data_IF_588588157867
#
_entry.id   IF_588588157867
#
_cell.length_a   1.000
_cell.length_b   1.000
_cell.length_c   1.000
_cell.angle_alpha   90.00
_cell.angle_beta   90.00
_cell.angle_gamma   90.00
#
_symmetry.space_group_name_H-M   'P 1'
#
loop_
_entity.id
_entity.type
_entity.pdbx_description
1 polymer ?
#
# COMPACT_ATOMS: atom_id res chain seq x y z
N UNK A 1 64.07 46.79 1.25
CA UNK A 1 62.77 46.83 1.90
C UNK A 1 61.96 45.90 1.67
N UNK A 2 61.41 45.48 2.49
CA UNK A 2 60.31 44.57 2.42
C UNK A 2 59.10 44.71 2.57
N UNK A 3 58.10 45.56 1.90
CA UNK A 3 56.86 45.56 1.98
C UNK A 3 55.56 44.24 2.39
N UNK A 4 55.31 44.82 3.46
CA UNK A 4 54.39 43.90 4.14
C UNK A 4 52.96 43.80 3.53
N UNK A 5 52.96 42.98 2.68
CA UNK A 5 51.61 42.76 2.36
C UNK A 5 50.16 42.06 3.28
N UNK A 6 50.15 42.34 4.70
CA UNK A 6 49.52 41.84 5.37
C UNK A 6 47.84 42.06 4.98
N UNK A 7 47.62 42.45 4.71
CA UNK A 7 46.11 42.92 4.35
C UNK A 7 45.45 42.45 3.32
N UNK A 8 46.14 41.47 2.68
CA UNK A 8 45.36 40.61 1.54
C UNK A 8 45.18 39.01 1.68
N UNK A 9 46.25 38.58 2.74
CA UNK A 9 45.66 37.50 3.44
C UNK A 9 44.22 37.27 4.00
N UNK A 10 43.84 38.62 4.97
CA UNK A 10 43.07 38.14 5.69
C UNK A 10 41.42 38.54 4.81
N UNK A 11 41.41 38.81 3.77
CA UNK A 11 40.48 38.57 2.51
C UNK A 11 40.32 37.66 2.38
N UNK A 12 41.71 36.66 1.89
CA UNK A 12 41.68 35.12 1.07
C UNK A 12 40.49 34.37 2.20
N UNK A 13 41.04 34.94 3.35
CA UNK A 13 40.46 33.60 4.53
C UNK A 13 38.78 33.81 4.90
N UNK A 14 38.53 35.34 4.42
CA UNK A 14 37.09 35.77 4.80
C UNK A 14 36.44 34.80 3.44
N UNK A 15 36.80 35.40 2.05
CA UNK A 15 36.38 34.75 1.30
C UNK A 15 36.26 33.35 0.91
N UNK A 16 37.12 32.89 1.16
CA UNK A 16 37.54 31.24 1.22
C UNK A 16 36.51 30.63 2.06
N UNK A 17 36.10 31.40 3.68
CA UNK A 17 34.95 30.72 4.88
C UNK A 17 34.02 31.28 4.28
N UNK A 18 33.78 32.01 3.65
CA UNK A 18 32.41 32.55 2.64
C UNK A 18 32.03 31.44 2.16
N UNK A 19 32.57 31.73 0.79
CA UNK A 19 32.50 30.29 0.01
C UNK A 19 32.70 28.74 0.80
N UNK A 20 33.34 28.41 1.81
CA UNK A 20 32.68 27.46 2.48
C UNK A 20 31.94 26.89 2.88
N UNK A 21 30.76 27.82 3.91
CA UNK A 21 29.87 28.04 4.62
C UNK A 21 28.69 27.89 3.01
N UNK A 22 28.25 28.33 2.66
CA UNK A 22 27.71 28.36 1.48
C UNK A 22 27.86 26.81 0.70
N UNK A 23 28.85 26.42 0.32
CA UNK A 23 28.88 25.24 -0.08
C UNK A 23 28.56 24.03 1.37
N UNK A 24 28.49 24.08 2.02
CA UNK A 24 28.06 23.41 3.24
C UNK A 24 26.73 23.70 3.32
N UNK A 25 26.03 24.47 3.51
CA UNK A 25 24.25 24.95 3.33
C UNK A 25 24.36 24.14 2.44
N UNK A 26 24.63 24.04 0.82
CA UNK A 26 23.94 23.35 -0.14
C UNK A 26 24.11 21.88 0.19
N UNK A 27 25.67 21.50 0.53
CA UNK A 27 25.43 19.58 0.68
C UNK A 27 24.64 19.40 1.66
N UNK A 28 24.32 20.16 3.05
CA UNK A 28 23.31 20.38 3.85
C UNK A 28 21.68 20.13 3.55
N UNK A 29 21.87 21.23 2.67
CA UNK A 29 20.13 21.52 1.55
C UNK A 29 19.93 20.03 0.90
N UNK A 30 20.62 19.43 0.07
CA UNK A 30 20.45 17.86 -0.60
C UNK A 30 20.36 16.90 0.04
N UNK A 31 21.02 16.47 1.23
CA UNK A 31 20.72 15.84 2.15
C UNK A 31 19.83 15.77 3.37
N UNK A 32 19.19 16.86 3.30
CA UNK A 32 17.93 17.05 3.86
C UNK A 32 16.96 16.40 3.11
N UNK A 33 16.69 16.91 1.46
CA UNK A 33 15.70 16.86 0.76
C UNK A 33 15.66 15.24 0.51
N UNK A 34 16.66 14.60 0.26
CA UNK A 34 16.93 12.62 0.05
C UNK A 34 16.32 11.96 1.13
N UNK A 35 16.23 12.50 2.71
CA UNK A 35 16.12 11.68 3.41
C UNK A 35 14.51 11.57 3.28
N UNK A 36 13.65 13.32 3.14
CA UNK A 36 12.49 13.42 3.01
C UNK A 36 12.08 12.59 2.06
N UNK A 37 12.71 12.64 0.93
CA UNK A 37 12.04 11.53 -0.20
C UNK A 37 12.53 10.08 0.10
N UNK A 38 12.88 9.60 0.70
CA UNK A 38 13.34 8.37 1.19
C UNK A 38 12.19 8.43 1.95
N UNK A 39 11.77 8.36 3.26
CA UNK A 39 10.59 8.45 3.85
C UNK A 39 9.44 8.44 3.31
N UNK A 40 9.39 9.17 1.87
CA UNK A 40 8.28 9.19 1.62
C UNK A 40 8.08 8.04 0.70
N UNK A 41 9.73 7.49 -0.04
CA UNK A 41 9.35 6.26 -0.72
C UNK A 41 8.70 4.70 0.03
N UNK A 42 9.04 4.84 1.61
CA UNK A 42 9.01 3.77 2.05
C UNK A 42 7.57 3.73 2.36
N UNK A 43 6.83 5.08 3.04
CA UNK A 43 5.62 5.69 3.45
C UNK A 43 4.77 4.81 2.09
N UNK A 44 5.17 5.33 0.91
CA UNK A 44 3.95 4.99 0.16
C UNK A 44 4.33 3.45 -0.37
N UNK A 45 5.12 2.76 -0.60
CA UNK A 45 5.69 0.94 -0.77
C UNK A 45 4.16 0.75 0.87
N UNK A 46 4.40 1.41 1.46
CA UNK A 46 3.07 0.83 3.08
C UNK A 46 2.12 1.30 2.73
N UNK A 47 1.54 2.42 1.92
CA UNK A 47 0.59 2.72 1.98
C UNK A 47 -0.31 1.54 0.74
N UNK A 48 0.63 1.39 0.10
CA UNK A 48 0.30 0.43 -1.32
C UNK A 48 -0.11 -1.02 -0.91
N UNK A 49 1.01 -0.98 0.05
CA UNK A 49 0.18 -2.78 0.56
C UNK A 49 -1.12 -2.82 1.76
N UNK A 50 -1.22 -1.37 2.13
CA UNK A 50 -2.67 -1.48 3.23
C UNK A 50 -4.00 -1.24 2.12
N UNK A 51 -3.37 -0.41 1.13
CA UNK A 51 -4.56 -0.29 0.16
C UNK A 51 -4.85 -1.87 -0.69
N UNK A 52 -3.60 -2.34 -1.47
CA UNK A 52 -4.37 -3.96 -1.57
C UNK A 52 -4.48 -4.89 -0.21
N UNK A 53 -4.66 -4.47 1.08
CA UNK A 53 -5.06 -5.03 1.95
C UNK A 53 -6.63 -4.81 2.08
N UNK A 54 -6.98 -3.73 1.85
CA UNK A 54 -8.39 -3.44 1.80
C UNK A 54 -9.54 -3.48 0.77
N UNK A 55 -8.39 -3.70 -0.54
CA UNK A 55 -9.13 -4.02 -1.66
C UNK A 55 -9.44 -5.63 -1.65
N UNK A 56 -8.57 -6.16 -1.47
CA UNK A 56 -8.58 -7.75 -1.00
C UNK A 56 -9.69 -8.22 0.35
N UNK A 57 -9.87 -7.54 0.96
CA UNK A 57 -10.81 -7.53 2.14
C UNK A 57 -12.54 -7.07 1.40
N UNK A 58 -12.56 -6.08 0.57
CA UNK A 58 -13.99 -5.58 0.03
C UNK A 58 -13.81 -7.13 -1.64
N UNK A 59 -13.08 -7.28 -1.51
CA UNK A 59 -13.01 -9.02 -2.70
C UNK A 59 -13.49 -10.19 -2.23
N UNK A 60 -13.31 -9.93 -1.25
CA UNK A 60 -13.47 -11.82 -0.16
C UNK A 60 -14.91 -11.54 0.76
N UNK A 61 -14.93 -10.50 0.89
CA UNK A 61 -16.22 -9.99 1.70
C UNK A 61 -17.58 -9.69 1.00
N UNK A 62 -17.26 -9.39 -0.38
CA UNK A 62 -18.19 -8.65 -1.34
C UNK A 62 -18.46 -7.17 -0.75
N UNK A 63 -18.61 -6.45 -2.31
CA UNK A 63 -18.72 -4.63 -1.85
C UNK A 63 -20.03 -4.19 -1.37
N UNK A 64 -21.15 -5.16 -1.41
CA UNK A 64 -22.53 -4.38 -1.05
C UNK A 64 -22.46 -5.56 0.82
N UNK A 65 -21.70 -6.12 1.39
CA UNK A 65 -21.90 -6.51 2.97
C UNK A 65 -20.72 -5.80 3.23
N UNK A 66 -19.40 -5.35 2.51
CA UNK A 66 -18.31 -4.55 3.14
C UNK A 66 -19.16 -3.20 3.73
N UNK A 67 -20.17 -2.25 2.81
CA UNK A 67 -20.56 -1.29 3.05
C UNK A 67 -21.59 -1.29 4.20
N UNK A 68 -22.22 -2.16 4.61
CA UNK A 68 -22.97 -2.87 5.82
C UNK A 68 -22.29 -2.92 7.00
N UNK A 69 -20.81 -4.02 6.79
CA UNK A 69 -20.28 -4.39 8.09
C UNK A 69 -18.95 -3.30 8.44
N UNK A 70 -18.37 -3.01 7.77
CA UNK A 70 -17.13 -2.02 7.71
C UNK A 70 -16.99 -0.42 7.53
N UNK A 71 -16.55 0.20 8.02
CA UNK A 71 -16.41 1.74 8.11
C UNK A 71 -15.94 2.37 6.68
N UNK A 72 -16.34 3.21 5.94
CA UNK A 72 -15.91 3.49 4.57
C UNK A 72 -14.69 4.47 4.79
N UNK A 73 -14.64 4.91 6.12
CA UNK A 73 -12.93 5.67 6.31
C UNK A 73 -12.71 5.69 8.05
N UNK A 74 -11.61 5.57 7.99
CA UNK A 74 -10.83 5.11 9.55
C UNK A 74 -9.65 5.38 9.75
N UNK A 75 -8.46 4.82 10.63
CA UNK A 75 -7.45 4.94 10.72
C UNK A 75 -7.02 3.93 11.12
N UNK A 76 -5.85 3.25 10.45
CA UNK A 76 -5.29 1.94 10.83
C UNK A 76 -4.71 1.57 12.13
N UNK A 77 -5.42 0.42 12.33
CA UNK A 77 -4.57 0.13 13.76
C UNK A 77 -2.91 -0.09 14.44
N UNK A 78 -2.23 -0.18 15.22
CA UNK A 78 -0.93 0.00 15.55
C UNK A 78 -0.53 -1.01 14.48
N UNK A 79 0.63 -1.49 14.09
CA UNK A 79 1.91 -0.24 14.13
C UNK A 79 1.75 1.06 13.00
N UNK A 80 0.07 0.87 12.01
CA UNK A 80 0.38 1.46 10.83
C UNK A 80 -0.84 2.76 11.16
N UNK A 81 -0.88 3.30 12.22
CA UNK A 81 -1.61 4.42 13.00
C UNK A 81 -1.17 5.74 12.46
N UNK A 82 -0.18 6.23 11.77
CA UNK A 82 0.27 7.30 10.93
C UNK A 82 -0.44 7.18 9.40
N UNK A 83 -1.17 6.08 9.29
CA UNK A 83 -2.27 5.85 8.13
C UNK A 83 -3.75 6.21 8.45
N UNK A 84 -4.13 6.70 7.46
CA UNK A 84 -5.93 6.14 7.55
C UNK A 84 -6.26 6.17 5.92
N UNK A 85 -7.74 5.99 5.93
CA UNK A 85 -7.91 5.54 4.64
C UNK A 85 -9.50 5.92 4.36
N UNK A 86 -9.51 6.35 3.64
CA UNK A 86 -11.10 6.41 2.26
C UNK A 86 -11.34 4.95 1.66
N UNK A 87 -12.48 4.44 1.47
CA UNK A 87 -13.15 3.41 0.48
C UNK A 87 -14.79 4.18 0.15
N UNK A 88 -14.16 4.38 -1.38
CA UNK A 88 -15.72 4.77 -2.33
C UNK A 88 -16.49 3.43 -2.72
N UNK A 89 -16.59 3.03 -2.68
CA UNK A 89 -18.01 1.83 -3.50
C UNK A 89 -19.06 2.78 -4.01
N UNK A 90 -19.03 2.73 -6.04
CA UNK A 90 -20.43 3.32 -6.45
C UNK A 90 -20.20 2.19 -7.71
N UNK A 91 -21.83 2.19 -7.58
CA UNK A 91 -22.19 1.01 -8.69
C UNK A 91 -23.68 1.01 -8.17
N UNK A 92 -24.58 1.60 -9.50
CA UNK A 92 -26.20 1.62 -9.32
C UNK A 92 -26.75 0.42 -9.77
N UNK A 93 -26.20 -0.65 -9.99
CA UNK A 93 -26.48 -1.92 -10.57
C UNK A 93 -26.31 -2.94 -10.57
N UNK A 94 -27.38 -3.64 -9.99
CA UNK A 94 -27.09 -5.12 -9.73
C UNK A 94 -26.22 -6.21 -10.26
N UNK A 95 -26.25 -6.30 -11.79
CA UNK A 95 -25.60 -7.00 -12.56
C UNK A 95 -24.42 -6.73 -13.14
N UNK A 96 -23.52 -5.14 -13.33
CA UNK A 96 -22.56 -4.57 -13.43
C UNK A 96 -21.59 -4.70 -12.61
N UNK A 97 -20.21 -4.75 -12.78
CA UNK A 97 -19.20 -4.38 -11.52
C UNK A 97 -19.53 -3.32 -11.16
N UNK A 98 -18.90 -3.07 -9.59
CA UNK A 98 -18.91 -1.87 -8.96
C UNK A 98 -17.50 -1.61 -8.78
N UNK A 99 -17.56 0.14 -9.02
CA UNK A 99 -16.47 1.08 -9.39
C UNK A 99 -15.88 1.00 -7.74
N UNK A 100 -14.85 0.90 -7.66
CA UNK A 100 -14.09 0.64 -5.94
C UNK A 100 -12.97 1.69 -5.88
N UNK A 101 -12.85 2.61 -5.50
CA UNK A 101 -11.42 3.47 -5.01
C UNK A 101 -11.39 3.16 -3.64
N UNK A 102 -10.33 3.31 -3.11
CA UNK A 102 -9.34 3.10 -2.13
C UNK A 102 -8.24 4.06 -2.16
N UNK A 103 -8.20 5.01 -1.13
CA UNK A 103 -7.66 6.20 -1.27
C UNK A 103 -6.96 5.98 0.33
N UNK A 104 -5.60 5.54 1.08
CA UNK A 104 -4.66 5.91 1.66
C UNK A 104 -4.07 6.97 1.64
N UNK A 105 -3.68 7.76 3.26
CA UNK A 105 -3.59 9.16 3.31
C UNK A 105 -1.84 8.68 4.39
N UNK A 106 -1.16 10.16 4.44
CA UNK A 106 -0.34 9.72 5.68
C UNK A 106 0.28 11.38 5.51
N UNK A 107 1.15 11.46 6.46
CA UNK A 107 1.81 12.93 6.52
C UNK A 107 3.39 12.92 6.70
N UNK A 108 3.96 13.64 5.53
CA UNK A 108 5.72 13.47 5.51
C UNK A 108 6.08 15.23 5.09
N UNK A 109 7.33 15.45 5.80
CA UNK A 109 7.67 16.81 5.74
C UNK A 109 6.70 17.70 6.01
N UNK A 110 5.38 17.44 6.74
CA UNK A 110 4.52 18.43 7.18
C UNK A 110 3.47 18.31 6.38
N UNK A 111 3.62 17.89 5.17
CA UNK A 111 2.43 17.76 3.96
C UNK A 111 1.78 16.48 4.37
N UNK A 112 0.50 16.66 3.82
CA UNK A 112 -0.59 15.12 3.99
C UNK A 112 -0.59 14.67 2.08
N UNK A 113 -0.04 13.16 2.45
CA UNK A 113 -0.04 12.46 0.83
C UNK A 113 -1.24 11.47 0.77
N UNK A 114 -1.09 11.22 -0.73
CA UNK A 114 -2.48 10.24 -0.78
C UNK A 114 -1.94 9.36 -1.86
N UNK A 115 -2.14 7.90 -1.69
CA UNK A 115 -2.31 7.10 -2.95
C UNK A 115 -3.77 6.37 -3.14
N UNK A 116 -4.33 6.63 -4.16
CA UNK A 116 -5.91 6.18 -4.70
C UNK A 116 -4.93 4.70 -5.49
N UNK A 117 -5.87 3.80 -5.41
CA UNK A 117 -6.46 2.53 -6.29
C UNK A 117 -7.51 2.05 -6.64
N UNK A 118 -7.79 2.30 -8.21
CA UNK A 118 -9.08 2.04 -8.98
C UNK A 118 -9.24 0.90 -8.54
N UNK A 119 -10.15 -0.12 -8.77
CA UNK A 119 -10.55 -0.97 -9.43
C UNK A 119 -12.18 -1.66 -10.01
N UNK A 120 -12.15 -2.04 -10.72
CA UNK A 120 -13.74 -2.74 -10.36
C UNK A 120 -14.37 -4.63 -10.20
N UNK A 121 -15.03 -4.34 -9.06
CA UNK A 121 -15.25 -5.71 -8.22
C UNK A 121 -16.53 -6.02 -8.74
N UNK A 122 -16.62 -7.19 -9.34
CA UNK A 122 -17.99 -7.87 -9.54
C UNK A 122 -18.38 -8.25 -8.34
N UNK A 123 -20.06 -8.01 -8.53
CA UNK A 123 -20.92 -8.60 -7.76
C UNK A 123 -20.96 -10.09 -7.44
N UNK A 124 -21.33 -10.81 -6.07
CA UNK A 124 -21.78 -12.33 -6.17
C UNK A 124 -22.61 -12.35 -6.42
N UNK A 125 -23.30 -12.79 -7.14
CA UNK A 125 -24.68 -13.36 -7.43
C UNK A 125 -24.68 -15.05 -7.49
N UNK A 126 -25.59 -15.26 -6.49
CA UNK A 126 -26.06 -16.83 -6.47
C UNK A 126 -26.09 -17.44 -4.77
N UNK A 127 -26.50 -18.49 -4.64
CA UNK A 127 -26.79 -18.97 -2.98
C UNK A 127 -24.98 -18.91 -3.28
N UNK A 128 -24.20 -19.02 -1.93
CA UNK A 128 -23.11 -19.56 -1.39
C UNK A 128 -22.81 -20.93 -2.07
N UNK A 129 -21.58 -21.10 -2.89
CA UNK A 129 -21.72 -22.86 -3.42
C UNK A 129 -21.15 -23.67 -2.17
N UNK A 130 -21.77 -24.50 -1.77
CA UNK A 130 -21.39 -25.35 -0.32
C UNK A 130 -20.05 -25.93 -1.13
N UNK A 131 -18.82 -25.05 -0.28
CA UNK A 131 -17.75 -25.99 -0.44
C UNK A 131 -16.61 -26.84 0.81
N UNK A 132 -17.69 -27.40 1.44
CA UNK A 132 -17.73 -28.71 2.34
C UNK A 132 -16.89 -29.52 0.86
N UNK A 133 -15.63 -29.99 2.25
CA UNK A 133 -14.64 -30.85 1.26
C UNK A 133 -15.74 -32.09 1.21
N UNK A 134 -15.40 -32.33 -0.43
CA UNK A 134 -16.46 -33.55 -0.65
C UNK A 134 -15.74 -35.13 0.41
N UNK A 135 -16.74 -35.47 0.77
CA UNK A 135 -16.40 -37.25 1.98
C UNK A 135 -15.15 -38.03 1.21
N UNK A 136 -14.48 -38.14 1.78
CA UNK A 136 -12.83 -39.17 1.30
C UNK A 136 -13.68 -40.29 0.74
N UNK A 137 -13.35 -40.29 -0.72
CA UNK A 137 -13.68 -41.55 -1.09
C UNK A 137 -13.03 -42.34 -1.28
N UNK A 138 -13.90 -43.64 0.01
CA UNK A 138 -12.94 -44.74 0.22
C UNK A 138 -12.72 -45.47 -1.32
N UNK A 139 -11.84 -45.20 -1.64
CA UNK A 139 -10.78 -46.19 -2.64
C UNK A 139 -10.56 -47.69 -2.74
N UNK A 140 -10.48 -48.02 -1.44
CA UNK A 140 -10.47 -49.40 -1.36
C UNK A 140 -11.61 -49.87 -1.27
N UNK A 141 -13.20 -49.66 -1.22
CA UNK A 141 -14.75 -50.27 -1.03
C UNK A 141 -14.94 -49.49 -2.83
N UNK A 142 -14.29 -48.88 -3.67
CA UNK A 142 -14.57 -49.00 -5.13
C UNK A 142 -13.75 -49.59 -5.53
N UNK A 143 -12.56 -50.17 -5.27
CA UNK A 143 -11.36 -50.91 -6.08
C UNK A 143 -12.59 -52.38 -5.75
N UNK A 144 -13.11 -52.78 -4.73
CA UNK A 144 -13.69 -54.15 -4.92
C UNK A 144 -14.75 -54.03 -5.10
N UNK A 145 -15.90 -52.92 -5.38
CA UNK A 145 -16.73 -52.98 -6.02
C UNK A 145 -16.50 -52.86 -7.75
N UNK A 146 -15.51 -52.40 -8.10
CA UNK A 146 -15.12 -52.92 -9.51
C UNK A 146 -14.49 -54.22 -9.84
N UNK A 147 -14.04 -54.61 -8.57
CA UNK A 147 -13.82 -56.37 -8.84
C UNK A 147 -14.96 -57.10 -9.11
N UNK A 148 -16.05 -57.16 -8.20
CA UNK A 148 -17.14 -57.89 -8.08
C UNK A 148 -18.17 -57.84 -9.45
N UNK A 149 -18.19 -56.44 -9.34
CA UNK A 149 -18.79 -55.96 -11.07
C UNK A 149 -18.19 -56.66 -12.14
N UNK A 150 -17.22 -57.37 -12.18
CA UNK A 150 -16.15 -57.83 -13.53
C UNK A 150 -16.63 -58.84 -12.83
N UNK A 151 -16.86 -59.90 -12.00
CA UNK A 151 -16.89 -61.31 -11.72
C UNK A 151 -18.36 -61.93 -12.16
N UNK A 152 -18.88 -60.69 -11.98
CA UNK A 152 -20.28 -60.93 -12.27
C UNK A 152 -21.11 -60.66 -14.12
N UNK A 153 -19.95 -60.55 -14.58
CA UNK A 153 -20.41 -60.38 -16.33
C UNK A 153 -19.50 -61.58 -17.36
#
# INVERSE_FOLDING_TARGET
MVKKRNGFALLDVIIGSAMLAVGLAVVISISSRSLTRQTNAEKQITASWLADELISMVLIVGPDEYEKAYPKADQFDPPFQDFSYEIEIDGDSEYLPVHTIVTVFWVVGGGEKSLAIETEIARVHGEPVDRSPAEPVDREARYWEDIEARELN
#
